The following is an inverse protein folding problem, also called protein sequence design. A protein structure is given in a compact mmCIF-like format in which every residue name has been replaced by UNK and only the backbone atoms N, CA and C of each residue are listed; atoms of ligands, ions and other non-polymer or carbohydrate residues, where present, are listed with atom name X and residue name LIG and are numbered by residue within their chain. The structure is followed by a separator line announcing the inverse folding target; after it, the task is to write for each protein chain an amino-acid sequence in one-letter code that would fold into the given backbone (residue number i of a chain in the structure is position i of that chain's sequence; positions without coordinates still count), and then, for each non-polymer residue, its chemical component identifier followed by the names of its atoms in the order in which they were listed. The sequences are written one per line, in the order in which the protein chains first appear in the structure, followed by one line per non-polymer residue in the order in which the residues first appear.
data_IF_481250220102
#
_entry.id   IF_481250220102
#
_cell.length_a   1.000
_cell.length_b   1.000
_cell.length_c   1.000
_cell.angle_alpha   90.00
_cell.angle_beta   90.00
_cell.angle_gamma   90.00
#
_symmetry.space_group_name_H-M   'P 1'
#
loop_
_entity.id
_entity.type
_entity.pdbx_description
1 polymer ?
#
# COMPACT_ATOMS: atom_id res chain seq x y z
N UNK A 1 -22.61 14.68 18.34
CA UNK A 1 -21.50 13.33 18.68
C UNK A 1 -20.97 13.06 17.91
N UNK A 2 -19.46 13.13 17.19
CA UNK A 2 -18.68 13.20 16.47
C UNK A 2 -18.70 11.83 16.24
N UNK A 3 -19.57 10.94 15.57
CA UNK A 3 -19.35 9.56 14.98
C UNK A 3 -17.83 9.56 14.27
N UNK A 4 -16.88 9.22 14.91
CA UNK A 4 -15.48 8.90 14.11
C UNK A 4 -15.56 7.52 13.35
N UNK A 5 -16.39 7.55 12.20
CA UNK A 5 -16.37 6.69 10.75
C UNK A 5 -14.85 6.03 11.37
N UNK A 6 -14.86 5.24 11.83
CA UNK A 6 -13.79 3.97 11.49
C UNK A 6 -13.45 3.25 9.98
N UNK A 7 -12.82 4.39 9.11
CA UNK A 7 -13.29 4.05 8.27
C UNK A 7 -12.60 2.29 7.41
N UNK A 8 -13.38 1.74 7.50
CA UNK A 8 -13.10 0.23 7.38
C UNK A 8 -12.50 -0.47 5.84
N UNK A 9 -10.97 -0.81 6.09
CA UNK A 9 -10.51 -1.12 4.52
C UNK A 9 -11.54 -1.47 3.70
N UNK A 10 -10.97 -1.12 2.18
CA UNK A 10 -12.08 -1.23 0.85
C UNK A 10 -11.23 -2.35 0.33
N UNK A 11 -11.50 -3.77 0.06
CA UNK A 11 -11.33 -4.82 -0.85
C UNK A 11 -11.30 -4.43 -2.72
N UNK A 12 -10.53 -4.22 -3.16
CA UNK A 12 -10.17 -3.91 -4.55
C UNK A 12 -8.96 -3.97 -5.36
N UNK A 13 -10.27 -5.70 -5.99
CA UNK A 13 -9.16 -6.73 -7.34
C UNK A 13 -9.05 -5.95 -7.94
N UNK A 14 -7.47 -5.32 -8.48
CA UNK A 14 -7.04 -5.13 -9.87
C UNK A 14 -5.58 -5.25 -9.87
N UNK A 15 -5.31 -5.56 -11.16
CA UNK A 15 -4.45 -5.55 -11.60
C UNK A 15 -2.93 -4.41 -12.20
N UNK A 16 -1.82 -4.66 -11.73
CA UNK A 16 -1.45 -3.25 -11.69
C UNK A 16 0.65 -3.57 -12.60
N UNK A 17 0.83 -2.88 -13.17
CA UNK A 17 2.61 -2.51 -13.49
C UNK A 17 3.21 -2.15 -12.40
N UNK A 18 4.05 -3.13 -12.18
CA UNK A 18 4.93 -1.84 -10.81
C UNK A 18 5.68 -1.03 -11.89
N UNK A 19 5.70 -0.42 -11.23
CA UNK A 19 6.04 1.86 -11.51
C UNK A 19 7.75 1.57 -11.40
N UNK A 20 8.18 0.84 -10.55
CA UNK A 20 9.40 0.32 -10.06
C UNK A 20 10.58 -0.23 -10.75
N UNK A 21 9.80 -1.91 -11.04
CA UNK A 21 10.45 -2.93 -11.49
C UNK A 21 9.59 -3.26 -13.21
N UNK A 22 8.88 -2.94 -13.52
CA UNK A 22 7.78 -3.32 -14.96
C UNK A 22 7.52 -4.22 -14.51
N UNK A 23 7.47 -5.21 -13.72
CA UNK A 23 6.76 -6.32 -13.51
C UNK A 23 5.36 -6.19 -13.43
N UNK A 24 4.06 -6.94 -14.37
CA UNK A 24 2.78 -6.89 -14.31
C UNK A 24 2.43 -7.66 -12.86
N UNK A 25 1.59 -7.38 -12.33
CA UNK A 25 1.04 -8.36 -11.23
C UNK A 25 -0.16 -8.12 -10.92
N UNK A 26 -0.45 -9.32 -10.77
CA UNK A 26 -1.66 -10.07 -10.40
C UNK A 26 -2.40 -9.46 -8.98
N UNK A 27 -3.78 -8.54 -8.74
CA UNK A 27 -4.09 -8.50 -7.47
C UNK A 27 -5.10 -9.30 -7.13
N UNK A 28 -5.07 -9.43 -5.74
CA UNK A 28 -6.13 -10.56 -5.01
C UNK A 28 -7.39 -9.59 -4.06
N UNK A 29 -7.07 -7.95 -4.47
CA UNK A 29 -7.55 -6.87 -4.01
C UNK A 29 -6.70 -7.11 -2.48
N UNK A 30 -6.39 -7.61 -1.99
CA UNK A 30 -5.03 -7.47 -0.85
C UNK A 30 -3.45 -7.21 -1.13
N UNK A 31 -3.59 -7.25 -2.29
CA UNK A 31 -2.20 -6.93 -2.87
C UNK A 31 -1.59 -5.23 -3.21
N UNK A 32 -0.82 -5.03 -2.32
CA UNK A 32 -0.60 -3.26 -2.24
C UNK A 32 1.17 -2.81 -2.22
N UNK A 33 1.72 -3.84 -2.64
CA UNK A 33 3.16 -4.21 -3.06
C UNK A 33 3.38 -5.07 -4.23
N UNK A 34 4.60 -4.74 -4.85
CA UNK A 34 5.16 -5.74 -5.96
C UNK A 34 5.57 -6.85 -5.21
N UNK A 35 5.32 -8.20 -5.56
CA UNK A 35 5.96 -8.99 -4.63
C UNK A 35 7.59 -9.89 -5.05
N UNK A 36 8.22 -8.73 -6.25
CA UNK A 36 9.49 -9.31 -6.56
C UNK A 36 10.44 -8.21 -5.97
N UNK A 37 10.14 -6.85 -5.85
CA UNK A 37 10.75 -5.85 -5.75
C UNK A 37 10.18 -5.31 -4.04
N UNK A 38 9.08 -5.60 -3.67
CA UNK A 38 8.51 -4.83 -2.49
C UNK A 38 8.11 -3.40 -2.22
N UNK A 39 8.25 -2.74 -3.48
CA UNK A 39 8.23 -1.28 -3.70
C UNK A 39 6.62 -1.64 -3.57
N UNK A 40 6.01 -0.08 -3.32
CA UNK A 40 4.39 0.00 -3.00
C UNK A 40 4.00 1.45 -4.00
N UNK A 41 3.07 1.94 -3.96
CA UNK A 41 2.34 3.31 -4.35
C UNK A 41 1.62 3.82 -3.76
N UNK A 42 2.02 5.20 -3.04
CA UNK A 42 1.07 5.94 -2.29
C UNK A 42 -0.20 6.05 -3.00
N UNK A 43 -1.44 5.23 -2.88
CA UNK A 43 -2.61 5.31 -3.47
C UNK A 43 -3.53 5.78 -2.68
N UNK A 44 -3.31 5.20 -1.43
CA UNK A 44 -4.54 4.93 -0.11
C UNK A 44 -4.20 6.32 0.71
N UNK A 45 -5.53 7.17 1.05
CA UNK A 45 -5.18 7.93 1.90
C UNK A 45 -6.00 6.79 3.58
N UNK A 46 -7.50 5.90 2.76
CA UNK A 46 -7.68 4.50 3.81
C UNK A 46 -7.17 3.40 3.20
N UNK A 47 -7.10 2.31 3.77
CA UNK A 47 -6.89 1.06 3.26
C UNK A 47 -8.03 1.03 1.86
N UNK A 48 -7.38 0.60 1.01
CA UNK A 48 -7.93 0.54 -0.06
C UNK A 48 -8.83 1.31 -0.98
N UNK A 49 -9.14 2.64 -0.52
CA UNK A 49 -9.67 3.70 -0.90
C UNK A 49 -9.16 4.03 -2.35
N UNK A 50 -8.03 4.27 -2.73
CA UNK A 50 -7.29 4.92 -3.75
C UNK A 50 -7.31 6.08 -4.14
N UNK A 51 -7.67 6.88 -2.71
CA UNK A 51 -7.85 8.15 -2.73
C UNK A 51 -6.93 9.30 -2.97
N UNK A 52 -5.37 8.39 -2.43
CA UNK A 52 -4.57 9.85 -2.00
C UNK A 52 -3.83 10.27 -3.29
N UNK A 53 -3.71 11.40 -3.40
CA UNK A 53 -3.44 12.11 -4.61
C UNK A 53 -1.69 12.43 -4.57
N UNK A 54 -1.16 11.78 -3.70
CA UNK A 54 0.36 11.85 -4.11
C UNK A 54 0.77 10.96 -5.29
N UNK A 55 0.26 9.91 -4.93
CA UNK A 55 1.02 8.99 -6.14
C UNK A 55 2.45 8.68 -6.24
N UNK A 56 3.24 9.00 -4.95
CA UNK A 56 4.48 8.73 -4.90
C UNK A 56 4.75 7.41 -4.60
N UNK A 57 5.91 6.31 -5.46
CA UNK A 57 6.05 5.39 -4.93
C UNK A 57 6.77 5.50 -3.56
N UNK A 58 6.56 3.62 -3.03
CA UNK A 58 6.56 4.19 -1.56
C UNK A 58 8.04 2.19 -1.45
N UNK A 59 9.16 3.13 -0.69
CA UNK A 59 10.35 2.00 -0.96
C UNK A 59 9.98 1.42 0.40
N UNK A 60 10.49 -0.21 0.47
CA UNK A 60 10.32 -0.99 1.68
C UNK A 60 11.60 -0.47 2.61
N UNK A 61 11.24 0.08 3.66
CA UNK A 61 12.03 0.26 4.74
C UNK A 61 12.58 -0.82 5.58
N UNK A 62 11.74 -1.94 6.00
CA UNK A 62 11.64 -2.75 7.07
C UNK A 62 10.31 -3.54 7.08
N UNK A 63 10.78 -4.70 7.86
CA UNK A 63 9.66 -5.74 8.48
C UNK A 63 9.43 -5.74 9.60
N UNK A 64 8.28 -5.67 10.09
CA UNK A 64 7.51 -5.82 11.24
C UNK A 64 7.25 -7.45 11.50
N UNK A 65 7.48 -7.76 12.83
CA UNK A 65 6.03 -8.64 13.18
C UNK A 65 5.39 -8.83 14.32
N UNK A 66 3.95 -9.05 13.43
CA UNK A 66 3.09 -8.90 14.89
C UNK A 66 2.17 -9.80 14.48
N UNK A 67 1.83 -10.31 15.55
CA UNK A 67 1.16 -11.85 16.27
C UNK A 67 1.70 -13.19 15.23
N UNK A 68 3.28 -13.04 14.84
CA UNK A 68 3.20 -14.13 13.72
C UNK A 68 3.51 -13.77 12.39
N UNK A 69 2.54 -12.97 12.05
CA UNK A 69 2.49 -12.41 10.46
C UNK A 69 3.66 -11.24 10.38
N UNK A 70 4.15 -10.95 9.47
CA UNK A 70 5.33 -10.19 8.69
C UNK A 70 4.72 -9.39 7.68
N UNK A 71 4.81 -7.90 8.28
CA UNK A 71 4.28 -6.80 7.56
C UNK A 71 5.69 -6.02 6.92
N UNK A 72 5.86 -5.63 6.10
CA UNK A 72 6.60 -4.61 5.34
C UNK A 72 6.18 -3.49 5.34
N UNK A 73 6.74 -2.84 5.98
CA UNK A 73 7.07 -1.15 5.84
C UNK A 73 7.82 -0.75 5.36
N UNK A 74 6.71 0.42 4.91
CA UNK A 74 6.87 1.07 3.55
C UNK A 74 6.96 2.93 3.93
N UNK A 75 8.45 3.43 2.93
CA UNK A 75 7.50 5.06 3.28
C UNK A 75 7.55 5.41 2.07
N UNK A 76 6.62 6.49 1.83
CA UNK A 76 6.55 7.67 0.74
C UNK A 76 7.19 8.38 -0.01
N UNK A 77 7.99 8.29 -1.05
CA UNK A 77 9.27 8.93 -1.12
C UNK A 77 9.01 10.81 -1.69
N UNK A 78 7.68 10.70 -1.77
CA UNK A 78 7.27 12.24 -1.99
C UNK A 78 6.35 12.95 -1.23
N UNK A 79 5.54 12.35 0.03
CA UNK A 79 5.33 13.14 0.74
C UNK A 79 5.88 12.21 2.05
N UNK A 80 6.76 11.46 2.13
CA UNK A 80 6.67 10.83 3.69
C UNK A 80 5.82 10.25 4.87
N UNK A 81 4.82 10.10 3.84
CA UNK A 81 3.95 8.59 4.50
C UNK A 81 4.23 7.53 4.94
N UNK A 82 3.79 7.15 5.64
CA UNK A 82 4.25 5.54 6.11
C UNK A 82 3.37 4.70 6.68
N UNK A 83 3.56 3.43 6.17
CA UNK A 83 2.50 2.57 6.47
C UNK A 83 2.97 1.27 6.84
#
# INVERSE_FOLDING_TARGET
MKHSQTKKFQRMKEDFVCEHCGVKVEGSGYTNHCPVCLWSKHVDVHPGDRAATCGGMMWPTGIEVDKGDYIILHRCEKCGHKK
#
